data_IF_517813334103
#
_entry.id   IF_517813334103
#
_cell.length_a   1.000
_cell.length_b   1.000
_cell.length_c   1.000
_cell.angle_alpha   90.00
_cell.angle_beta   90.00
_cell.angle_gamma   90.00
#
_symmetry.space_group_name_H-M   'P 1'
#
loop_
_entity.id
_entity.type
_entity.pdbx_description
1 polymer ?
#
# COMPACT_ATOMS: atom_id res chain seq x y z
N UNK A 1 -12.80 -17.66 -7.01
CA UNK A 1 -11.97 -16.88 -8.33
C UNK A 1 -10.50 -17.75 -8.59
N UNK A 2 -10.66 -18.16 -10.07
CA UNK A 2 -9.72 -18.72 -10.71
C UNK A 2 -8.46 -17.85 -11.76
N UNK A 3 -8.70 -16.88 -11.49
CA UNK A 3 -8.31 -16.38 -12.70
C UNK A 3 -6.39 -15.84 -12.87
N UNK A 4 -5.59 -16.48 -11.85
CA UNK A 4 -4.53 -16.45 -11.89
C UNK A 4 -3.78 -16.30 -13.08
N UNK A 5 -3.27 -16.44 -13.96
CA UNK A 5 -2.19 -16.75 -14.79
C UNK A 5 -1.27 -17.55 -14.98
N UNK A 6 -0.69 -17.99 -13.62
CA UNK A 6 0.15 -19.55 -13.54
C UNK A 6 -1.08 -20.42 -13.20
N UNK A 7 -2.14 -20.47 -13.69
CA UNK A 7 -2.50 -21.71 -14.01
C UNK A 7 -2.69 -22.10 -15.59
N UNK A 8 -2.42 -21.28 -16.23
CA UNK A 8 -2.38 -21.19 -17.78
C UNK A 8 -1.29 -21.96 -18.03
N UNK A 9 0.25 -22.01 -17.12
CA UNK A 9 1.33 -22.77 -17.01
C UNK A 9 0.85 -24.15 -17.16
N UNK A 10 -0.23 -24.49 -16.18
CA UNK A 10 -0.64 -25.74 -15.83
C UNK A 10 -1.63 -26.30 -16.62
N UNK A 11 -1.79 -25.93 -17.79
CA UNK A 11 -3.01 -26.05 -18.59
C UNK A 11 -4.24 -25.92 -18.22
N UNK A 12 -4.75 -25.12 -16.89
CA UNK A 12 -6.19 -25.06 -16.06
C UNK A 12 -6.77 -23.86 -17.14
N UNK A 13 -7.94 -24.09 -17.26
CA UNK A 13 -8.79 -22.77 -17.67
C UNK A 13 -8.97 -21.61 -16.45
N UNK A 14 -8.61 -20.75 -17.23
CA UNK A 14 -9.44 -19.19 -16.28
C UNK A 14 -10.58 -19.14 -15.95
N UNK A 15 -11.68 -18.98 -14.77
CA UNK A 15 -12.63 -18.59 -14.99
C UNK A 15 -13.10 -17.90 -13.23
N UNK A 16 -14.19 -17.07 -13.32
CA UNK A 16 -14.72 -16.80 -12.14
C UNK A 16 -16.05 -16.98 -12.10
N UNK A 17 -16.30 -17.40 -11.21
CA UNK A 17 -18.19 -18.09 -11.39
C UNK A 17 -18.64 -18.28 -9.47
N UNK A 18 -19.50 -18.53 -9.09
CA UNK A 18 -20.18 -19.03 -8.07
C UNK A 18 -19.65 -20.44 -7.69
N UNK A 19 -19.77 -20.84 -6.78
CA UNK A 19 -19.45 -22.45 -6.56
C UNK A 19 -20.58 -23.22 -6.29
N UNK A 20 -21.24 -22.39 -5.37
CA UNK A 20 -22.24 -22.39 -4.58
C UNK A 20 -23.63 -21.71 -4.53
N UNK A 21 -24.89 -20.99 -5.06
CA UNK A 21 -26.05 -20.52 -4.69
C UNK A 21 -25.40 -18.59 -5.45
N UNK A 22 -25.86 -17.52 -5.03
CA UNK A 22 -25.53 -16.76 -5.82
C UNK A 22 -24.06 -15.67 -4.78
N UNK A 23 -23.06 -15.12 -5.73
CA UNK A 23 -22.66 -14.36 -4.97
C UNK A 23 -22.96 -12.85 -5.53
N UNK A 24 -23.40 -11.85 -4.46
CA UNK A 24 -23.59 -10.57 -4.72
C UNK A 24 -22.76 -9.82 -5.76
N UNK A 25 -22.58 -8.65 -6.52
CA UNK A 25 -21.79 -7.67 -7.31
C UNK A 25 -21.18 -7.21 -5.87
N UNK A 26 -21.38 -6.68 -5.09
CA UNK A 26 -20.65 -6.18 -4.06
C UNK A 26 -21.09 -6.57 -2.85
N UNK A 27 -20.04 -6.82 -1.80
CA UNK A 27 -20.32 -7.46 -0.15
C UNK A 27 -19.52 -6.27 0.59
N UNK A 28 -20.34 -5.50 1.20
CA UNK A 28 -19.69 -4.25 2.14
C UNK A 28 -19.13 -5.44 3.87
N UNK A 29 -18.36 -4.98 3.92
CA UNK A 29 -17.00 -5.67 4.76
C UNK A 29 -16.54 -4.71 5.76
N UNK A 30 -16.23 -4.81 7.05
CA UNK A 30 -15.86 -4.00 8.47
C UNK A 30 -14.30 -4.17 8.38
N UNK A 31 -13.31 -3.70 8.53
CA UNK A 31 -11.82 -3.30 8.94
C UNK A 31 -12.09 -2.15 10.08
N UNK A 32 -11.75 -2.48 11.77
CA UNK A 32 -11.79 -1.91 12.24
C UNK A 32 -13.29 -0.71 12.25
N UNK A 33 -13.05 0.32 12.66
CA UNK A 33 -14.41 1.81 12.08
C UNK A 33 -14.18 1.91 10.72
N UNK A 34 -13.59 1.39 9.61
CA UNK A 34 -13.99 1.59 8.06
C UNK A 34 -14.82 0.44 7.52
N UNK A 35 -15.67 0.68 6.78
CA UNK A 35 -16.25 -0.16 6.20
C UNK A 35 -15.87 0.01 4.62
N UNK A 36 -16.18 -1.20 3.74
CA UNK A 36 -15.58 -0.90 2.20
C UNK A 36 -16.62 -1.89 1.70
N UNK A 37 -17.28 -1.71 0.34
CA UNK A 37 -17.54 -1.94 -0.79
C UNK A 37 -16.63 -3.07 -1.53
N UNK A 38 -16.41 -4.67 -1.53
CA UNK A 38 -15.62 -5.06 -1.88
C UNK A 38 -16.49 -5.77 -3.45
N UNK A 39 -15.64 -5.69 -4.20
CA UNK A 39 -16.30 -6.58 -5.51
C UNK A 39 -15.28 -7.90 -5.68
N UNK A 40 -16.02 -8.66 -5.04
CA UNK A 40 -15.93 -10.46 -5.30
C UNK A 40 -15.19 -10.46 -6.92
N UNK A 41 -15.86 -10.28 -7.74
CA UNK A 41 -15.70 -10.73 -9.01
C UNK A 41 -14.70 -9.96 -9.95
N UNK A 42 -14.69 -8.62 -10.02
CA UNK A 42 -13.91 -7.76 -10.86
C UNK A 42 -12.55 -7.01 -9.90
N UNK A 43 -12.54 -7.18 -8.68
CA UNK A 43 -11.47 -7.00 -7.72
C UNK A 43 -10.52 -7.79 -7.50
N UNK A 44 -9.05 -7.23 -8.00
CA UNK A 44 -8.27 -7.94 -7.87
C UNK A 44 -7.81 -8.88 -6.56
N UNK A 45 -7.29 -9.89 -6.53
CA UNK A 45 -7.12 -10.73 -5.39
C UNK A 45 -8.53 -11.21 -4.70
N UNK A 46 -8.52 -11.05 -3.76
CA UNK A 46 -10.30 -11.16 -3.20
C UNK A 46 -11.10 -10.57 -3.09
N UNK A 47 -10.93 -8.88 -3.80
CA UNK A 47 -11.20 -7.37 -3.92
C UNK A 47 -10.38 -6.26 -2.99
N UNK A 48 -10.05 -7.37 -1.83
CA UNK A 48 -8.86 -6.35 -1.28
C UNK A 48 -7.86 -7.05 -1.14
N UNK A 49 -7.09 -6.34 -0.28
CA UNK A 49 -5.56 -6.65 0.32
C UNK A 49 -5.64 -7.21 1.43
N UNK A 50 -6.18 -8.23 1.98
CA UNK A 50 -6.36 -8.72 3.43
C UNK A 50 -5.00 -8.63 4.09
N UNK A 51 -3.60 -8.66 3.22
CA UNK A 51 -2.39 -9.00 3.77
C UNK A 51 -2.40 -8.03 4.86
N UNK A 52 -2.74 -6.60 4.29
CA UNK A 52 -2.50 -5.16 4.78
C UNK A 52 -3.26 -4.80 6.04
N UNK A 53 -4.04 -5.67 6.46
CA UNK A 53 -5.41 -5.03 7.27
C UNK A 53 -4.61 -4.68 8.80
N UNK A 54 -3.94 -5.44 9.47
CA UNK A 54 -3.17 -4.84 10.55
C UNK A 54 -2.26 -3.86 10.37
N UNK A 55 -1.94 -3.24 9.35
CA UNK A 55 -1.09 -2.66 8.82
C UNK A 55 -1.56 -0.85 8.94
N UNK A 56 -3.20 -1.29 8.36
CA UNK A 56 -3.92 -0.02 7.73
C UNK A 56 -4.69 -0.09 9.63
N UNK A 57 -5.15 -0.47 10.01
CA UNK A 57 -5.16 -0.23 11.67
C UNK A 57 -4.40 0.71 12.44
N UNK A 58 -2.64 -0.31 12.32
CA UNK A 58 -2.07 0.65 12.75
C UNK A 58 -1.63 1.47 12.87
N UNK A 59 -1.73 1.97 11.53
CA UNK A 59 -2.01 3.56 10.87
C UNK A 59 -3.07 4.25 11.41
N UNK A 60 -3.87 4.06 11.93
CA UNK A 60 -5.28 4.67 12.98
C UNK A 60 -4.39 5.45 14.22
N UNK A 61 -3.17 5.07 14.93
CA UNK A 61 -2.96 6.16 15.73
C UNK A 61 -2.20 7.37 15.31
N UNK A 62 -2.13 7.24 13.86
CA UNK A 62 -1.26 8.68 13.65
C UNK A 62 -1.88 9.77 13.56
N UNK A 63 -2.19 11.05 13.80
CA UNK A 63 -2.58 12.44 13.71
C UNK A 63 -2.20 13.45 12.98
N UNK A 64 -2.65 14.14 12.16
CA UNK A 64 -1.81 15.44 11.67
C UNK A 64 -2.50 16.30 10.48
N UNK A 65 -2.12 17.43 9.96
CA UNK A 65 -2.80 17.78 8.61
C UNK A 65 -3.39 17.07 7.56
N UNK A 66 -2.15 16.77 6.81
CA UNK A 66 -1.62 16.58 5.95
C UNK A 66 -1.05 15.15 5.65
N UNK A 67 -1.58 13.94 4.89
CA UNK A 67 -1.26 11.86 4.74
C UNK A 67 -1.37 12.25 3.64
N UNK A 68 0.12 11.41 2.63
CA UNK A 68 -0.40 11.18 1.55
C UNK A 68 -0.19 9.53 1.31
N UNK A 69 -1.11 8.88 0.75
CA UNK A 69 -1.43 7.39 0.65
C UNK A 69 -1.37 6.91 -1.04
N UNK A 70 -0.15 6.56 -1.61
CA UNK A 70 0.72 6.68 -2.82
C UNK A 70 0.37 4.57 -3.14
N UNK A 71 0.19 4.37 -4.06
CA UNK A 71 -0.43 3.03 -4.44
C UNK A 71 -1.77 2.36 -3.81
N UNK A 72 -3.03 3.55 -3.49
CA UNK A 72 -4.20 3.59 -2.92
C UNK A 72 -4.69 2.53 -3.46
N UNK A 73 -4.50 1.98 -4.26
CA UNK A 73 -5.97 1.29 -4.84
C UNK A 73 -7.31 1.56 -4.22
N UNK A 74 -8.28 0.63 -3.32
CA UNK A 74 -9.83 1.39 -3.55
C UNK A 74 -9.92 2.02 -2.32
N UNK A 75 -8.28 2.67 -1.86
CA UNK A 75 -8.23 3.75 -0.78
C UNK A 75 -8.00 2.84 0.35
N UNK A 76 -7.71 1.77 0.59
CA UNK A 76 -7.21 0.74 1.80
C UNK A 76 -6.59 1.84 3.48
N UNK A 77 -5.49 2.31 2.72
CA UNK A 77 -4.48 2.99 4.21
C UNK A 77 -5.25 4.46 4.15
N UNK A 78 -5.73 5.09 2.79
CA UNK A 78 -6.50 6.42 2.99
C UNK A 78 -7.68 6.98 3.58
N UNK A 79 -8.66 5.78 3.82
CA UNK A 79 -9.87 5.68 4.83
C UNK A 79 -9.18 5.83 6.51
N UNK A 80 -8.32 5.04 6.69
CA UNK A 80 -7.87 4.48 7.99
C UNK A 80 -7.06 5.90 8.34
N UNK A 81 -6.05 6.45 7.72
CA UNK A 81 -5.90 8.02 7.90
C UNK A 81 -6.57 8.97 8.21
N UNK A 82 -7.54 8.70 7.21
CA UNK A 82 -8.73 10.01 7.53
C UNK A 82 -9.55 10.09 8.61
N UNK A 83 -9.28 8.75 9.24
CA UNK A 83 -10.26 9.12 10.51
C UNK A 83 -8.96 10.31 11.68
N UNK A 84 -7.64 10.58 11.25
CA UNK A 84 -6.90 11.04 12.02
C UNK A 84 -6.57 11.88 11.37
N UNK A 85 -6.14 12.73 10.25
CA UNK A 85 -5.98 13.39 9.36
C UNK A 85 -6.73 14.43 9.04
N UNK A 86 -6.50 15.67 9.19
CA UNK A 86 -7.82 16.78 8.36
C UNK A 86 -7.92 16.84 6.54
N UNK A 87 -6.94 16.22 5.31
CA UNK A 87 -6.79 16.33 4.79
C UNK A 87 -5.83 14.96 4.30
N UNK A 88 -6.81 14.00 3.65
CA UNK A 88 -5.78 12.66 2.83
C UNK A 88 -5.80 12.69 1.58
N UNK A 89 -4.50 12.79 0.75
CA UNK A 89 -4.41 12.72 -0.52
C UNK A 89 -4.55 11.29 -1.16
N UNK A 90 -5.06 10.44 -1.64
CA UNK A 90 -5.02 8.97 -1.99
C UNK A 90 -4.53 9.09 -3.60
N UNK A 91 -3.27 8.81 -4.22
CA UNK A 91 -2.97 8.69 -5.15
C UNK A 91 -3.10 6.77 -5.91
N UNK A 92 -3.54 7.06 -6.90
CA UNK A 92 -3.23 5.73 -7.74
C UNK A 92 -3.18 5.90 -9.28
N UNK A 93 -2.86 4.76 -10.32
CA UNK A 93 -3.07 4.75 -12.00
C UNK A 93 -4.27 4.23 -12.38
N UNK A 94 -4.88 3.77 -10.96
CA UNK A 94 -6.22 3.29 -12.03
C UNK A 94 -7.10 4.06 -11.39
N UNK A 95 -8.43 4.93 -12.50
CA UNK A 95 -9.33 5.51 -12.80
C UNK A 95 -9.95 4.88 -11.81
N UNK A 96 -10.57 3.64 -11.98
CA UNK A 96 -11.48 2.35 -11.68
C UNK A 96 -10.86 2.27 -10.38
N UNK A 97 -9.59 1.79 -9.62
CA UNK A 97 -9.24 1.67 -8.21
C UNK A 97 -10.05 3.20 -7.16
N UNK A 98 -9.56 4.28 -7.96
CA UNK A 98 -10.00 5.87 -7.25
C UNK A 98 -11.02 6.08 -7.20
N UNK A 99 -12.63 5.59 -8.26
CA UNK A 99 -14.04 5.50 -7.99
C UNK A 99 -14.08 4.98 -6.74
N UNK A 100 -13.68 3.65 -6.79
CA UNK A 100 -13.96 2.81 -5.13
C UNK A 100 -13.45 3.90 -4.32
N UNK A 101 -11.96 3.89 -4.53
CA UNK A 101 -11.48 4.88 -2.54
C UNK A 101 -12.93 6.27 -2.45
N UNK A 102 -13.28 6.44 -3.90
CA UNK A 102 -14.37 8.07 -3.49
C UNK A 102 -15.83 7.13 -3.15
N UNK A 103 -16.01 6.45 -3.66
CA UNK A 103 -17.36 5.62 -3.05
C UNK A 103 -17.43 5.17 -1.48
N UNK A 104 -15.92 4.63 -1.30
CA UNK A 104 -16.03 3.86 0.17
C UNK A 104 -15.65 5.26 0.96
N UNK A 105 -15.16 6.24 1.05
CA UNK A 105 -14.79 7.19 1.39
C UNK A 105 -16.13 7.99 1.68
N UNK A 106 -17.34 7.96 1.10
CA UNK A 106 -18.79 7.95 0.85
C UNK A 106 -19.46 7.23 1.71
N UNK A 107 -19.21 6.28 1.85
CA UNK A 107 -19.68 5.30 2.40
C UNK A 107 -19.49 4.71 4.07
N UNK A 108 -18.27 5.47 4.34
CA UNK A 108 -17.92 6.44 5.77
C UNK A 108 -18.15 7.52 6.16
N UNK A 109 -18.47 8.34 5.31
CA UNK A 109 -18.66 9.95 5.97
C UNK A 109 -17.07 10.81 5.68
N UNK A 110 -16.67 9.91 5.37
CA UNK A 110 -15.24 10.72 5.22
C UNK A 110 -15.13 11.68 3.86
N UNK A 111 -15.35 12.83 4.13
CA UNK A 111 -14.97 14.28 2.81
C UNK A 111 -13.71 14.48 3.15
N UNK A 112 -12.78 14.12 3.66
CA UNK A 112 -11.29 14.57 3.82
C UNK A 112 -10.35 13.89 3.00
N UNK A 113 -11.01 12.95 2.42
CA UNK A 113 -10.09 12.27 1.16
C UNK A 113 -10.17 12.78 -0.54
N UNK A 114 -9.39 13.10 -0.57
CA UNK A 114 -8.98 13.45 -1.98
C UNK A 114 -8.53 12.72 -2.85
N UNK A 115 -9.21 12.28 -3.91
CA UNK A 115 -8.71 11.20 -4.73
C UNK A 115 -7.67 11.92 -6.23
N UNK A 116 -6.44 11.19 -6.86
CA UNK A 116 -5.60 11.92 -7.86
C UNK A 116 -5.28 10.76 -8.74
N UNK A 117 -5.68 10.69 -9.36
CA UNK A 117 -5.07 9.78 -10.60
C UNK A 117 -3.98 10.22 -11.05
N UNK A 118 -2.69 9.38 -10.81
CA UNK A 118 -1.31 9.86 -11.09
C UNK A 118 -0.80 8.67 -11.03
N UNK A 119 0.43 8.68 -12.21
CA UNK A 119 1.97 7.81 -12.09
C UNK A 119 2.76 8.04 -11.09
N UNK A 120 3.01 7.34 -9.95
CA UNK A 120 3.54 7.44 -8.56
C UNK A 120 4.72 8.16 -8.43
N UNK A 121 5.84 8.09 -9.35
CA UNK A 121 6.87 8.45 -9.70
C UNK A 121 7.28 9.78 -10.27
N UNK A 122 6.39 10.23 -11.20
CA UNK A 122 5.82 11.35 -11.91
C UNK A 122 5.27 12.99 -10.67
N UNK A 123 4.61 11.92 -9.91
CA UNK A 123 3.71 12.83 -8.84
C UNK A 123 4.74 13.05 -8.03
N UNK A 124 5.49 12.17 -7.39
CA UNK A 124 6.24 12.45 -6.16
C UNK A 124 7.10 13.39 -6.61
N UNK A 125 7.96 13.14 -7.91
CA UNK A 125 9.03 14.50 -8.24
C UNK A 125 8.61 15.53 -8.44
N UNK A 126 6.96 15.85 -9.21
CA UNK A 126 6.01 16.68 -8.65
C UNK A 126 6.13 17.93 -8.03
N UNK A 127 5.53 16.62 -6.61
CA UNK A 127 5.06 17.35 -5.68
C UNK A 127 6.51 17.59 -4.74
N UNK A 128 7.54 17.25 -5.07
CA UNK A 128 9.06 17.69 -4.62
C UNK A 128 9.39 19.04 -5.19
N UNK A 129 9.42 19.22 -6.10
CA UNK A 129 9.37 20.48 -6.93
C UNK A 129 8.38 21.72 -6.99
N UNK A 130 7.14 21.23 -6.48
CA UNK A 130 6.25 22.24 -5.63
C UNK A 130 6.37 22.51 -4.24
N UNK A 131 7.59 21.93 -3.58
CA UNK A 131 8.06 22.32 -2.25
C UNK A 131 6.63 21.47 -0.98
N UNK A 132 5.86 20.54 -1.64
CA UNK A 132 4.16 19.98 -1.33
C UNK A 132 5.06 19.29 -0.03
N UNK A 133 4.76 19.62 1.31
CA UNK A 133 4.94 18.45 2.69
C UNK A 133 3.73 17.89 2.93
N UNK A 134 3.93 16.56 3.62
CA UNK A 134 3.03 16.13 4.55
C UNK A 134 3.38 15.44 5.96
N UNK A 135 2.81 15.25 6.57
CA UNK A 135 3.07 15.56 7.98
C UNK A 135 3.47 13.30 8.26
N UNK A 136 2.85 12.62 7.18
CA UNK A 136 2.85 11.29 7.00
C UNK A 136 2.62 10.87 5.29
N UNK A 137 3.44 10.13 5.26
CA UNK A 137 3.20 9.04 3.45
C UNK A 137 3.39 8.02 3.88
N UNK A 138 2.35 7.39 2.90
CA UNK A 138 2.04 5.70 2.79
C UNK A 138 2.68 5.49 1.74
N UNK A 139 3.52 4.18 1.42
CA UNK A 139 3.83 3.55 0.24
C UNK A 139 3.51 2.19 0.68
N UNK A 140 2.33 1.79 -0.50
CA UNK A 140 2.21 0.13 -0.45
C UNK A 140 2.18 0.17 -2.01
N UNK A 141 3.75 0.06 -2.70
CA UNK A 141 3.81 -0.40 -4.49
C UNK A 141 3.48 -1.65 -4.60
N UNK A 142 2.86 -2.06 -5.78
CA UNK A 142 2.88 -3.50 -6.24
C UNK A 142 3.91 -3.69 -6.43
N UNK A 143 4.35 -5.25 -6.03
CA UNK A 143 5.70 -6.28 -6.45
C UNK A 143 6.69 -5.47 -7.61
N UNK A 144 7.40 -4.61 -7.55
CA UNK A 144 8.23 -4.49 -8.48
C UNK A 144 9.07 -5.57 -8.93
N UNK A 145 9.78 -6.54 -8.33
CA UNK A 145 10.48 -7.24 -8.71
C UNK A 145 9.54 -9.01 -9.03
N UNK A 146 9.10 -9.37 -9.78
CA UNK A 146 8.68 -10.61 -10.20
C UNK A 146 9.19 -11.95 -10.30
N UNK A 147 10.73 -11.77 -10.42
CA UNK A 147 11.70 -12.42 -10.74
C UNK A 147 13.23 -12.25 -9.90
N UNK A 148 13.59 -13.52 -10.07
CA UNK A 148 15.33 -13.19 -9.02
C UNK A 148 16.24 -11.99 -10.50
N UNK A 149 15.57 -11.99 -11.65
CA UNK A 149 16.83 -10.89 -12.52
C UNK A 149 16.24 -9.39 -11.99
N UNK A 150 15.05 -9.37 -12.25
CA UNK A 150 14.32 -7.83 -11.35
C UNK A 150 14.90 -7.33 -10.35
N UNK A 151 15.51 -7.85 -9.25
CA UNK A 151 15.49 -7.60 -7.92
C UNK A 151 16.47 -6.02 -8.05
N UNK A 152 17.40 -6.00 -9.24
CA UNK A 152 17.93 -4.53 -9.22
C UNK A 152 17.09 -3.57 -9.34
N UNK A 153 16.60 -3.94 -10.37
CA UNK A 153 15.57 -2.64 -11.08
C UNK A 153 14.79 -2.26 -10.07
N UNK A 154 13.88 -3.37 -9.15
CA UNK A 154 13.36 -3.38 -8.30
C UNK A 154 13.64 -2.58 -7.25
N UNK A 155 14.55 -2.50 -6.82
CA UNK A 155 15.53 -1.63 -5.62
C UNK A 155 15.89 -0.78 -6.08
N UNK A 156 15.95 -0.20 -7.54
CA UNK A 156 16.35 0.77 -7.68
C UNK A 156 14.64 1.80 -7.73
N UNK A 157 13.90 1.17 -8.05
CA UNK A 157 12.18 1.92 -8.33
C UNK A 157 11.62 2.14 -6.93
N UNK A 158 11.71 0.95 -5.88
CA UNK A 158 11.38 1.09 -4.20
C UNK A 158 12.22 1.95 -3.66
N UNK A 159 13.70 2.21 -3.85
CA UNK A 159 14.42 3.52 -3.55
C UNK A 159 14.07 5.23 -3.67
N UNK A 160 14.16 4.75 -5.45
CA UNK A 160 13.65 6.12 -5.75
C UNK A 160 12.09 6.66 -4.88
N UNK A 161 11.12 6.08 -4.62
CA UNK A 161 9.60 6.56 -4.33
C UNK A 161 10.16 6.69 -3.09
N UNK A 162 10.93 6.07 -2.48
CA UNK A 162 11.24 5.69 -0.55
C UNK A 162 11.91 7.07 -0.90
N UNK A 163 12.75 7.72 -1.31
CA UNK A 163 13.51 8.90 -1.69
C UNK A 163 12.77 10.37 -2.11
N UNK A 164 11.31 10.08 -2.48
CA UNK A 164 10.60 11.08 -3.22
C UNK A 164 10.06 11.69 -1.84
N UNK A 165 9.02 10.28 -1.12
CA UNK A 165 8.41 10.49 0.30
C UNK A 165 8.98 11.17 1.41
N UNK A 166 10.34 10.82 1.21
CA UNK A 166 10.92 10.88 2.49
C UNK A 166 11.11 12.64 2.41
N UNK A 167 11.76 12.73 1.15
CA UNK A 167 11.72 14.37 0.93
C UNK A 167 10.48 15.54 1.16
N UNK A 168 9.44 14.72 1.10
CA UNK A 168 8.10 15.07 1.10
C UNK A 168 7.85 14.89 2.62
N UNK A 169 8.25 14.64 3.64
CA UNK A 169 7.94 14.59 4.93
C UNK A 169 8.83 15.64 5.49
N UNK A 170 7.53 16.73 6.60
CA UNK A 170 8.09 17.35 7.57
C UNK A 170 9.00 16.37 8.65
N UNK A 171 9.53 17.72 9.22
CA UNK A 171 10.59 17.23 10.21
C UNK A 171 9.34 16.10 11.18
N UNK A 172 9.84 15.47 11.79
CA UNK A 172 9.01 14.71 12.78
C UNK A 172 8.14 13.38 11.89
N UNK A 173 8.01 14.21 10.39
CA UNK A 173 6.83 13.28 9.68
C UNK A 173 7.06 11.90 9.75
N UNK A 174 5.94 11.23 9.36
CA UNK A 174 5.78 9.66 9.52
C UNK A 174 6.26 9.39 7.88
N UNK A 175 7.08 8.34 7.87
CA UNK A 175 6.86 7.21 6.38
C UNK A 175 6.22 6.22 6.89
N UNK A 176 5.53 5.60 6.33
CA UNK A 176 4.96 3.74 6.31
C UNK A 176 4.95 3.39 4.92
N UNK A 177 6.43 2.44 4.80
CA UNK A 177 6.68 2.04 3.46
C UNK A 177 6.51 0.26 3.73
N UNK A 178 6.22 -0.22 2.01
CA UNK A 178 5.94 -1.46 1.98
C UNK A 178 6.63 -2.39 1.13
N UNK A 179 6.98 -3.61 1.16
CA UNK A 179 7.20 -4.91 -0.22
C UNK A 179 6.16 -5.64 -0.15
N UNK A 180 5.74 -6.08 -0.69
CA UNK A 180 5.10 -7.47 -1.19
C UNK A 180 6.09 -8.43 -1.68
N UNK A 181 7.30 -8.05 -2.40
CA UNK A 181 7.80 -8.95 -3.52
C UNK A 181 8.39 -9.95 -2.43
N UNK A 182 8.45 -11.49 -2.61
CA UNK A 182 9.30 -12.23 -2.24
C UNK A 182 11.37 -11.89 -2.33
N UNK A 183 11.32 -11.31 -3.23
CA UNK A 183 12.72 -10.96 -3.98
C UNK A 183 13.43 -10.20 -3.08
N UNK A 184 12.52 -9.18 -2.52
CA UNK A 184 12.96 -7.90 -1.44
C UNK A 184 12.57 -8.56 0.10
N UNK A 185 14.15 -9.11 -0.09
CA UNK A 185 14.50 -10.04 1.77
C UNK A 185 13.88 -9.13 2.31
N UNK A 186 14.56 -8.67 3.94
CA UNK A 186 13.78 -8.02 4.74
C UNK A 186 15.19 -7.32 4.89
N UNK A 187 16.11 -7.71 4.93
CA UNK A 187 17.90 -6.92 5.28
C UNK A 187 17.55 -6.00 3.92
N UNK A 188 17.63 -6.67 2.84
CA UNK A 188 17.82 -5.70 1.59
C UNK A 188 16.67 -4.51 1.71
N UNK A 189 15.16 -4.53 2.05
CA UNK A 189 14.23 -3.56 1.89
C UNK A 189 14.65 -2.70 2.93
N UNK A 190 15.32 -2.87 4.23
CA UNK A 190 16.23 -2.28 4.77
C UNK A 190 17.55 -1.33 4.60
N UNK A 191 17.92 -1.69 4.11
CA UNK A 191 19.28 -1.42 3.62
C UNK A 191 18.96 -0.36 2.63
N UNK A 192 17.76 -0.53 1.48
CA UNK A 192 17.66 -0.39 0.11
C UNK A 192 16.80 1.52 1.26
N UNK A 193 16.01 1.53 2.08
CA UNK A 193 15.45 2.55 2.96
C UNK A 193 16.43 3.61 3.76
N UNK A 194 17.38 3.23 3.60
CA UNK A 194 18.37 3.47 5.12
C UNK A 194 19.28 4.08 3.66
N UNK A 195 19.35 3.86 2.41
CA UNK A 195 19.78 4.63 1.19
C UNK A 195 18.97 5.56 0.84
N UNK A 196 17.89 5.66 0.77
CA UNK A 196 16.71 6.50 -0.02
C UNK A 196 17.21 7.60 1.04
N UNK A 197 17.13 7.43 3.18
CA UNK A 197 17.22 8.12 3.58
C UNK A 197 18.60 8.91 3.71
N UNK A 198 19.65 8.63 3.22
CA UNK A 198 20.66 9.00 2.97
C UNK A 198 21.04 9.95 2.02
N UNK A 199 20.32 9.60 0.92
CA UNK A 199 20.14 10.60 -0.11
C UNK A 199 19.24 11.56 -0.40
N UNK A 200 18.62 11.27 0.86
CA UNK A 200 17.61 12.27 1.38
C UNK A 200 18.45 13.32 2.23
N UNK A 201 19.24 13.43 2.84
CA UNK A 201 20.20 13.99 3.75
C UNK A 201 19.34 13.90 4.70
N UNK A 202 18.23 12.90 5.36
CA UNK A 202 17.58 13.14 6.81
C UNK A 202 18.02 11.75 7.58
N UNK A 203 17.94 11.62 8.79
CA UNK A 203 17.92 10.70 9.47
C UNK A 203 16.31 10.19 9.61
N UNK A 204 16.56 8.36 9.76
CA UNK A 204 14.95 7.82 9.98
C UNK A 204 15.10 7.27 11.63
N UNK A 205 14.24 7.30 12.66
CA UNK A 205 14.09 6.33 13.37
C UNK A 205 12.93 5.33 13.61
N UNK A 206 13.58 4.12 13.30
CA UNK A 206 12.25 3.20 13.20
C UNK A 206 11.75 3.20 14.21
N UNK A 207 10.26 3.36 13.71
CA UNK A 207 8.74 3.60 14.81
C UNK A 207 8.22 1.74 15.02
N UNK A 208 8.24 1.46 13.76
CA UNK A 208 7.56 -0.42 13.81
C UNK A 208 7.90 -0.90 12.69
N UNK A 209 8.23 -1.67 12.90
CA UNK A 209 8.18 -3.21 12.21
C UNK A 209 7.55 -4.12 11.79
N UNK A 210 7.05 -4.26 10.67
CA UNK A 210 5.11 -5.36 10.53
C UNK A 210 5.29 -6.16 9.41
N UNK A 211 4.79 -7.25 9.60
CA UNK A 211 4.53 -7.93 8.35
C UNK A 211 3.30 -7.60 7.82
N UNK A 212 2.70 -9.45 7.25
CA UNK A 212 1.21 -10.00 6.96
C UNK A 212 0.53 -10.42 8.58
N UNK A 213 -0.57 -9.89 8.29
CA UNK A 213 -1.30 -10.64 9.64
C UNK A 213 -1.53 -11.98 10.26
N UNK A 214 -1.50 -12.72 11.38
CA UNK A 214 -1.44 -14.04 11.90
C UNK A 214 -2.49 -14.95 10.49
N UNK A 215 -3.27 -14.47 10.19
CA UNK A 215 -4.44 -14.88 9.22
C UNK A 215 -3.45 -15.46 7.47
N UNK A 216 -2.00 -15.01 7.67
CA UNK A 216 -1.40 -14.91 6.56
C UNK A 216 -0.44 -15.47 7.08
N UNK A 217 -0.09 -16.78 7.41
CA UNK A 217 0.89 -17.57 8.23
C UNK A 217 2.27 -17.54 7.43
N UNK A 218 3.19 -17.30 8.46
CA UNK A 218 4.65 -17.45 8.25
C UNK A 218 4.65 -19.05 8.87
N UNK A 219 5.25 -19.73 7.97
CA UNK A 219 5.74 -21.02 8.03
C UNK A 219 7.54 -21.42 8.38
N UNK A 220 7.83 -21.29 9.14
CA UNK A 220 9.57 -21.71 10.12
C UNK A 220 10.31 -22.14 8.85
N UNK A 221 9.68 -23.23 8.35
CA UNK A 221 10.66 -24.17 7.21
C UNK A 221 10.68 -23.68 6.16
N UNK A 222 9.07 -22.19 5.46
CA UNK A 222 9.26 -22.03 4.45
C UNK A 222 8.83 -20.50 4.30
N UNK A 223 10.48 -20.14 4.43
CA UNK A 223 11.02 -18.47 4.68
C UNK A 223 10.38 -17.61 3.12
N UNK A 224 9.83 -18.24 2.17
CA UNK A 224 8.87 -17.64 1.47
C UNK A 224 7.82 -17.42 1.75
N UNK A 225 6.96 -17.97 2.61
CA UNK A 225 5.99 -17.67 2.99
C UNK A 225 6.07 -16.02 3.80
N UNK A 226 7.07 -16.03 4.35
CA UNK A 226 7.13 -14.01 4.54
C UNK A 226 7.54 -13.03 3.51
N UNK A 227 6.78 -12.62 2.96
CA UNK A 227 6.70 -11.98 2.10
C UNK A 227 6.51 -10.62 2.13
N UNK A 228 5.48 -10.03 2.83
CA UNK A 228 5.23 -8.71 3.32
C UNK A 228 6.26 -8.04 4.32
N UNK A 229 6.79 -6.91 3.71
CA UNK A 229 7.19 -6.17 4.91
C UNK A 229 6.88 -4.89 5.03
N UNK A 230 6.80 -4.33 6.27
CA UNK A 230 5.87 -3.26 6.65
C UNK A 230 6.77 -2.14 7.17
N UNK A 231 7.64 -1.09 7.35
CA UNK A 231 7.74 -0.42 8.10
C UNK A 231 7.59 0.79 8.52
N UNK A 232 7.65 1.43 9.67
CA UNK A 232 7.42 2.61 9.76
C UNK A 232 8.10 3.40 10.50
N UNK A 233 8.99 4.81 9.86
CA UNK A 233 9.52 5.68 10.45
C UNK A 233 9.62 6.73 10.63
N UNK A 234 10.12 7.24 11.21
CA UNK A 234 9.96 8.81 11.62
C UNK A 234 11.24 9.67 10.99
N UNK A 235 10.98 10.95 10.29
CA UNK A 235 11.82 11.87 9.89
C UNK A 235 12.57 12.85 11.03
N UNK A 236 13.96 12.68 11.12
CA UNK A 236 14.79 13.30 12.08
C UNK A 236 15.47 14.76 11.23
#
# INVERSE_FOLDING_TARGET
KNDARTRELEGLPLYVRPLLGEVPERVQVREGRVRYLVDLRAGQKTGAYLDQRENRLYMERFRGERALDVFSYAGGFALHLALGFREVVAVDSSAEALRRAEENARLNGLGNVRVLEANAFDLLRRLEKEGERFDLVVLDPPAFAKGKKDVERAYRAYKEVNLRAIKLLKEGGILATASCSHHMTEPLFYAMVAEAAQDAHRLLRVVEKRGQPFDHPVLLNHPETHYLKFAVFQVL
#
